data_IF_087474388684
#
_entry.id   IF_087474388684
#
_cell.length_a   1.000
_cell.length_b   1.000
_cell.length_c   1.000
_cell.angle_alpha   90.00
_cell.angle_beta   90.00
_cell.angle_gamma   90.00
#
_symmetry.space_group_name_H-M   'P 1'
#
loop_
_entity.id
_entity.type
_entity.pdbx_description
1 polymer ?
#
# COMPACT_ATOMS: atom_id res chain seq x y z
N UNK A 1 59.17 -10.20 -8.80
CA UNK A 1 59.02 -9.88 -7.98
C UNK A 1 59.71 -8.87 -7.06
N UNK A 2 59.19 -7.68 -7.44
CA UNK A 2 60.07 -6.15 -6.48
C UNK A 2 60.02 -6.51 -4.93
N UNK A 3 61.28 -6.67 -4.83
CA UNK A 3 61.57 -6.91 -3.08
C UNK A 3 61.09 -5.60 -2.28
N UNK A 4 59.66 -6.02 -1.76
CA UNK A 4 59.82 -4.90 -0.62
C UNK A 4 60.17 -5.16 0.46
N UNK A 5 60.23 -4.16 1.37
CA UNK A 5 60.99 -3.96 2.83
C UNK A 5 59.55 -3.52 4.11
N UNK A 6 60.00 -4.42 4.95
CA UNK A 6 59.03 -3.71 6.15
C UNK A 6 59.79 -2.52 6.48
N UNK A 7 58.62 -1.29 6.47
CA UNK A 7 59.18 -0.24 6.78
C UNK A 7 58.70 0.28 7.95
N UNK A 8 57.36 0.71 8.77
CA UNK A 8 56.90 1.33 9.57
C UNK A 8 55.43 0.08 10.07
N UNK A 9 55.21 0.83 11.12
CA UNK A 9 53.45 1.06 11.51
C UNK A 9 52.35 2.10 10.83
N UNK A 10 51.27 1.83 10.21
CA UNK A 10 50.58 3.33 10.40
C UNK A 10 50.24 2.99 11.82
N UNK A 11 49.61 4.69 11.61
CA UNK A 11 49.58 5.12 13.11
C UNK A 11 47.83 3.90 13.44
N UNK A 12 47.49 3.55 14.80
CA UNK A 12 46.82 2.62 15.12
C UNK A 12 45.27 3.19 14.52
N UNK A 13 44.57 2.54 13.85
CA UNK A 13 42.89 3.00 14.00
C UNK A 13 41.52 2.10 14.33
N UNK A 14 41.18 3.34 15.52
CA UNK A 14 39.57 2.43 15.98
C UNK A 14 39.03 2.06 15.23
N UNK A 15 38.49 0.60 14.98
CA UNK A 15 37.70 -0.11 14.41
C UNK A 15 36.61 -0.53 14.64
N UNK A 16 35.22 -0.24 14.96
CA UNK A 16 34.54 -0.67 15.93
C UNK A 16 34.21 -2.37 14.96
N UNK A 17 33.95 -3.43 16.45
CA UNK A 17 33.54 -4.53 15.69
C UNK A 17 31.90 -4.93 16.44
N UNK A 18 31.57 -5.76 16.07
CA UNK A 18 30.72 -6.86 16.99
C UNK A 18 31.01 -6.76 18.16
N UNK A 19 29.67 -5.95 19.07
CA UNK A 19 29.53 -6.27 20.95
C UNK A 19 30.13 -7.64 21.34
N UNK A 20 30.76 -7.25 22.40
CA UNK A 20 31.76 -8.85 23.02
C UNK A 20 30.51 -8.83 24.69
N UNK A 21 29.96 -9.96 24.30
CA UNK A 21 28.77 -9.93 25.42
C UNK A 21 27.66 -8.69 26.18
N UNK A 22 27.28 -7.72 25.23
CA UNK A 22 26.20 -7.57 25.09
C UNK A 22 27.36 -5.60 25.36
N UNK A 23 28.74 -5.48 25.24
CA UNK A 23 29.74 -4.12 25.21
C UNK A 23 29.85 -3.78 24.15
N UNK A 24 29.89 -2.62 23.49
CA UNK A 24 30.85 -1.81 22.51
C UNK A 24 32.01 -2.19 22.85
N UNK A 25 32.71 -2.68 21.32
CA UNK A 25 33.72 -3.49 21.27
C UNK A 25 34.70 -2.64 20.49
N UNK A 26 35.82 -1.96 20.35
CA UNK A 26 36.66 -1.40 19.68
C UNK A 26 37.65 -2.23 18.88
N UNK A 27 38.36 -2.57 18.16
CA UNK A 27 39.64 -2.94 17.62
C UNK A 27 40.55 -2.01 17.45
N UNK A 28 41.57 -2.38 18.04
CA UNK A 28 42.75 -1.18 17.92
C UNK A 28 43.40 -1.45 16.90
N UNK A 29 43.55 -1.56 15.31
CA UNK A 29 44.20 -1.73 14.38
C UNK A 29 45.54 -1.16 14.29
N UNK A 30 46.77 -1.88 13.80
CA UNK A 30 47.84 -1.65 13.84
C UNK A 30 48.41 -2.00 12.69
N UNK A 31 48.28 -1.59 11.27
CA UNK A 31 48.90 -1.90 9.99
C UNK A 31 50.19 -2.03 9.66
N UNK A 32 51.07 -2.93 9.29
CA UNK A 32 52.78 -2.38 8.77
C UNK A 32 52.53 -2.06 7.17
N UNK A 33 53.10 -1.20 7.24
CA UNK A 33 53.56 -0.47 6.03
C UNK A 33 54.86 -1.16 5.39
N UNK A 34 55.13 -1.66 3.92
CA UNK A 34 56.19 -2.05 3.28
C UNK A 34 56.96 -0.74 2.11
N UNK A 35 57.92 -0.50 2.59
CA UNK A 35 58.28 0.42 1.54
C UNK A 35 59.48 -0.42 0.10
N UNK A 36 58.65 -0.08 -1.26
CA UNK A 36 59.32 -0.83 -2.44
C UNK A 36 60.69 -0.58 -2.74
N UNK A 37 61.70 -0.94 -2.91
CA UNK A 37 63.14 -0.75 -2.83
C UNK A 37 63.37 -0.14 -3.88
N UNK A 38 62.89 -0.43 -5.26
CA UNK A 38 62.96 0.50 -6.84
C UNK A 38 61.98 1.54 -6.63
N UNK A 39 61.05 1.42 -6.73
CA UNK A 39 59.92 2.79 -6.79
C UNK A 39 60.14 3.92 -5.40
N UNK A 40 60.57 2.84 -4.09
CA UNK A 40 60.08 3.73 -2.94
C UNK A 40 58.49 4.19 -2.45
N UNK A 41 57.96 3.79 -3.10
CA UNK A 41 56.43 3.30 -2.68
C UNK A 41 56.16 2.74 -1.75
N UNK A 42 55.50 3.21 -0.96
CA UNK A 42 55.09 3.15 0.80
C UNK A 42 53.54 2.59 0.26
N UNK A 43 53.13 1.56 0.89
CA UNK A 43 52.22 0.36 0.78
C UNK A 43 51.61 -0.45 1.95
N UNK A 44 50.48 0.01 2.58
CA UNK A 44 49.90 -0.61 3.79
C UNK A 44 49.36 -2.00 3.56
N UNK A 45 49.89 -2.92 4.66
CA UNK A 45 49.10 -4.25 4.36
C UNK A 45 47.89 -4.27 4.22
N UNK A 46 47.25 -5.42 4.09
CA UNK A 46 46.07 -5.90 3.60
C UNK A 46 44.93 -6.57 4.61
N UNK A 47 43.66 -6.53 5.17
CA UNK A 47 43.63 -7.61 6.26
C UNK A 47 42.01 -7.88 5.51
N UNK A 48 41.46 -8.74 6.36
CA UNK A 48 40.32 -9.34 5.54
C UNK A 48 38.99 -8.36 6.54
N UNK A 49 39.45 -7.86 8.13
CA UNK A 49 38.43 -7.37 8.83
C UNK A 49 38.13 -5.67 8.26
N UNK A 50 38.80 -5.37 7.52
CA UNK A 50 38.32 -3.80 6.93
C UNK A 50 38.86 -3.82 5.69
N UNK A 51 38.16 -3.29 4.98
CA UNK A 51 38.14 -2.69 3.28
C UNK A 51 39.40 -1.50 3.27
N UNK A 52 40.31 -1.49 2.65
CA UNK A 52 40.81 -0.78 2.32
C UNK A 52 40.72 1.02 2.52
N UNK A 53 40.88 1.66 2.89
CA UNK A 53 40.36 3.16 3.21
C UNK A 53 39.47 3.25 4.00
N UNK A 54 38.95 2.08 4.91
CA UNK A 54 37.62 1.97 5.53
C UNK A 54 38.10 2.12 7.29
N UNK A 55 36.75 2.49 7.81
CA UNK A 55 37.05 2.56 9.72
C UNK A 55 35.54 1.75 10.18
N UNK A 56 35.23 0.61 9.45
CA UNK A 56 34.08 -0.05 9.47
C UNK A 56 34.22 -1.71 9.41
N UNK A 57 34.28 -2.21 10.58
CA UNK A 57 34.51 -4.04 10.10
C UNK A 57 33.72 -4.43 9.58
N UNK A 58 33.92 -5.32 8.33
CA UNK A 58 33.47 -6.36 7.96
C UNK A 58 31.85 -6.85 8.48
N UNK A 59 32.24 -7.50 9.81
CA UNK A 59 31.17 -7.89 10.06
C UNK A 59 30.15 -6.76 10.64
N UNK A 60 31.07 -5.59 11.26
CA UNK A 60 29.45 -4.27 11.07
C UNK A 60 28.78 -4.22 9.97
N UNK A 61 29.57 -4.45 8.87
CA UNK A 61 29.12 -4.18 7.18
C UNK A 61 27.88 -4.90 7.44
N UNK A 62 28.23 -6.81 7.59
CA UNK A 62 27.05 -7.38 7.55
C UNK A 62 25.72 -7.60 8.55
N UNK A 63 25.90 -7.06 9.48
CA UNK A 63 25.18 -6.90 10.38
C UNK A 63 24.34 -5.79 9.93
N UNK A 64 24.99 -4.51 9.19
CA UNK A 64 24.31 -3.34 9.19
C UNK A 64 22.84 -3.90 7.81
N UNK A 65 23.37 -4.72 6.98
CA UNK A 65 22.71 -4.99 6.14
C UNK A 65 21.62 -6.25 6.68
N UNK A 66 22.00 -7.46 7.61
CA UNK A 66 20.61 -8.29 7.96
C UNK A 66 19.42 -7.36 9.02
N UNK A 67 20.10 -6.16 9.61
CA UNK A 67 19.45 -5.34 10.44
C UNK A 67 18.47 -4.11 9.40
N UNK A 68 19.15 -3.79 7.99
CA UNK A 68 18.17 -2.76 7.42
C UNK A 68 17.06 -4.09 6.82
N UNK A 69 17.40 -5.64 6.68
CA UNK A 69 15.94 -5.88 6.37
C UNK A 69 14.80 -6.34 7.85
N UNK A 70 15.05 -5.94 8.63
CA UNK A 70 14.13 -6.08 9.93
C UNK A 70 13.39 -4.53 10.17
N UNK A 71 12.53 -4.56 10.99
CA UNK A 71 11.96 -3.35 11.17
C UNK A 71 12.30 -2.68 11.73
N UNK A 72 13.70 -1.73 11.83
CA UNK A 72 14.16 -1.02 12.57
C UNK A 72 14.73 0.43 11.70
N UNK A 73 14.55 1.11 12.59
CA UNK A 73 15.14 2.89 11.94
C UNK A 73 16.54 2.92 11.75
N UNK A 74 17.11 3.46 10.88
CA UNK A 74 18.71 3.83 10.60
C UNK A 74 19.22 4.34 12.10
N UNK A 75 18.64 4.80 12.62
CA UNK A 75 18.81 5.16 13.78
C UNK A 75 19.05 4.56 15.19
N UNK A 76 17.51 4.02 15.26
CA UNK A 76 18.11 2.20 16.24
C UNK A 76 19.00 1.57 15.53
N UNK A 77 19.67 1.38 14.12
CA UNK A 77 20.36 0.02 13.89
C UNK A 77 21.79 0.98 14.10
N UNK A 78 22.15 2.33 13.65
CA UNK A 78 23.83 2.88 14.62
C UNK A 78 23.59 2.98 16.06
N UNK A 79 22.63 3.32 16.80
CA UNK A 79 22.47 3.28 18.11
C UNK A 79 23.09 1.49 18.89
N UNK A 80 22.46 0.26 17.88
CA UNK A 80 22.88 -0.74 18.27
C UNK A 80 23.64 -1.33 18.03
N UNK A 81 24.60 -1.12 17.30
CA UNK A 81 25.90 -1.10 16.63
C UNK A 81 27.40 -0.05 17.00
N UNK A 82 26.80 0.72 17.77
CA UNK A 82 27.69 2.23 18.37
C UNK A 82 28.11 2.67 16.91
N UNK A 83 27.86 2.93 15.88
CA UNK A 83 28.03 3.52 14.86
C UNK A 83 27.23 4.83 14.29
N UNK A 84 27.51 5.47 13.78
CA UNK A 84 27.15 6.95 13.08
C UNK A 84 25.98 6.02 12.28
N UNK A 85 24.88 7.33 12.15
CA UNK A 85 23.73 6.82 11.65
C UNK A 85 24.24 7.09 9.51
N UNK A 86 24.97 8.11 9.37
CA UNK A 86 25.73 8.57 8.13
C UNK A 86 25.95 6.90 7.87
N UNK A 87 26.81 6.01 8.41
CA UNK A 87 27.35 5.04 7.96
C UNK A 87 25.73 3.80 7.24
N UNK A 88 25.08 3.72 8.26
CA UNK A 88 24.07 2.68 8.13
C UNK A 88 23.27 3.96 7.31
N UNK A 89 22.93 4.61 6.49
CA UNK A 89 22.43 5.61 5.19
C UNK A 89 23.26 5.25 3.82
N UNK A 90 24.77 5.23 3.97
CA UNK A 90 25.45 4.68 2.71
C UNK A 90 25.82 3.69 2.71
N UNK A 91 25.64 2.54 3.59
CA UNK A 91 24.83 0.67 3.36
C UNK A 91 23.69 0.79 2.92
N UNK A 92 22.24 1.53 2.85
CA UNK A 92 21.97 1.25 2.41
C UNK A 92 21.36 2.29 1.13
N UNK A 93 22.54 3.35 0.94
CA UNK A 93 22.28 3.95 -0.37
C UNK A 93 23.06 2.65 -1.41
N UNK A 94 24.04 1.39 -1.14
CA UNK A 94 24.76 0.62 -1.61
C UNK A 94 23.47 -0.32 -2.41
N UNK A 95 22.27 0.16 -1.87
CA UNK A 95 21.29 -1.31 -2.35
C UNK A 95 21.01 -0.75 -3.60
N UNK A 96 21.28 -1.86 -4.79
CA UNK A 96 20.01 -1.68 -5.73
C UNK A 96 19.44 -2.28 -5.93
N UNK A 97 18.24 -2.14 -7.21
CA UNK A 97 17.28 -3.06 -7.42
C UNK A 97 16.96 -3.25 -8.90
N UNK A 98 17.99 -4.14 -9.86
CA UNK A 98 17.95 -4.16 -11.06
C UNK A 98 16.40 -4.29 -11.83
N UNK A 99 16.04 -3.77 -12.79
CA UNK A 99 14.76 -3.59 -13.09
C UNK A 99 14.84 -4.70 -14.54
N UNK A 100 14.45 -5.34 -14.54
CA UNK A 100 13.92 -6.22 -15.48
C UNK A 100 13.07 -5.48 -16.41
N UNK A 101 13.28 -5.17 -17.53
CA UNK A 101 12.21 -5.05 -18.36
C UNK A 101 12.05 -5.42 -19.43
N UNK A 102 12.64 -7.02 -19.80
CA UNK A 102 12.08 -8.01 -20.68
C UNK A 102 10.91 -8.70 -20.18
N UNK A 103 10.11 -8.78 -18.96
CA UNK A 103 9.11 -9.30 -18.55
C UNK A 103 7.84 -8.55 -17.91
N UNK A 104 6.73 -8.66 -17.90
CA UNK A 104 5.67 -7.71 -16.96
C UNK A 104 5.06 -9.17 -16.46
N UNK A 105 4.31 -8.99 -15.51
CA UNK A 105 3.42 -10.07 -14.76
C UNK A 105 1.81 -10.10 -15.47
N UNK A 106 1.27 -10.92 -15.99
CA UNK A 106 0.15 -11.21 -16.54
C UNK A 106 -1.16 -10.53 -15.86
N UNK A 107 -0.80 -10.66 -14.70
CA UNK A 107 -1.98 -9.24 -13.75
C UNK A 107 -1.08 -8.54 -13.01
N UNK A 108 -1.46 -7.02 -13.22
CA UNK A 108 -1.20 -5.50 -12.53
C UNK A 108 -2.06 -5.61 -11.35
N UNK A 109 -1.88 -4.90 -10.45
CA UNK A 109 -2.28 -3.94 -9.28
C UNK A 109 -1.92 -2.73 -9.18
N UNK A 110 -2.55 -1.97 -9.27
CA UNK A 110 -2.05 -0.39 -9.70
C UNK A 110 -2.89 0.11 -8.44
N UNK A 111 -2.32 1.13 -7.52
CA UNK A 111 -2.56 2.14 -6.44
C UNK A 111 -1.77 2.92 -5.92
N UNK A 112 -2.21 3.96 -5.19
CA UNK A 112 -1.44 4.98 -4.64
C UNK A 112 -1.40 5.33 -3.27
N UNK A 113 0.18 5.61 -2.25
CA UNK A 113 -0.13 5.85 -1.27
C UNK A 113 0.79 7.07 -0.51
N UNK A 114 0.38 7.29 0.21
CA UNK A 114 0.54 8.90 1.05
C UNK A 114 2.32 8.62 1.28
N UNK A 115 2.72 9.45 0.30
CA UNK A 115 4.41 9.77 0.98
C UNK A 115 4.37 10.75 2.06
N UNK A 116 4.43 11.79 1.69
CA UNK A 116 4.28 13.30 2.81
C UNK A 116 3.15 14.16 2.65
N UNK A 117 2.76 14.56 3.01
CA UNK A 117 1.42 15.53 3.91
C UNK A 117 0.91 16.04 2.46
N UNK A 118 -0.31 15.11 2.02
CA UNK A 118 -0.76 14.92 1.06
C UNK A 118 -0.26 14.79 -0.82
N UNK A 119 0.87 14.60 -0.46
CA UNK A 119 1.87 13.67 -1.89
C UNK A 119 1.52 12.35 -2.31
N UNK A 120 1.06 12.03 -2.79
CA UNK A 120 1.02 10.52 -3.48
C UNK A 120 1.85 10.15 -4.37
N UNK A 121 1.98 8.75 -3.78
CA UNK A 121 3.14 8.03 -4.49
C UNK A 121 2.53 7.02 -5.36
N UNK A 122 3.04 5.89 -6.52
CA UNK A 122 2.56 4.87 -7.37
C UNK A 122 3.01 3.93 -6.98
N UNK A 123 2.23 2.94 -7.06
CA UNK A 123 2.62 1.58 -6.64
C UNK A 123 2.19 0.60 -8.05
N UNK A 124 3.16 -0.62 -8.34
CA UNK A 124 2.54 -1.30 -9.09
C UNK A 124 3.30 -2.37 -9.10
N UNK A 125 2.01 -3.45 -8.52
CA UNK A 125 2.75 -5.26 -7.93
C UNK A 125 1.98 -5.84 -8.96
N UNK A 126 2.50 -6.82 -8.97
CA UNK A 126 2.14 -8.51 -9.76
C UNK A 126 1.15 -9.09 -8.41
N UNK A 127 0.43 -9.05 -8.99
CA UNK A 127 -0.90 -9.70 -8.16
C UNK A 127 -0.86 -11.34 -6.95
N UNK A 128 -0.27 -12.09 -8.68
CA UNK A 128 -0.13 -13.40 -8.45
C UNK A 128 0.57 -13.26 -6.81
N UNK A 129 2.28 -13.15 -7.19
CA UNK A 129 3.43 -13.18 -6.74
C UNK A 129 3.71 -12.03 -5.78
N UNK A 130 2.56 -11.23 -5.35
CA UNK A 130 2.32 -9.97 -4.72
C UNK A 130 4.19 -9.24 -4.94
N UNK A 131 4.65 -9.74 -5.90
CA UNK A 131 6.18 -8.62 -6.09
C UNK A 131 6.11 -7.42 -6.60
N UNK A 132 6.47 -6.11 -6.09
CA UNK A 132 6.50 -5.10 -6.59
C UNK A 132 7.28 -4.56 -7.73
N UNK A 133 6.71 -4.26 -8.66
CA UNK A 133 6.67 -3.91 -10.15
C UNK A 133 7.91 -2.62 -9.68
N UNK A 134 6.98 -1.56 -9.69
CA UNK A 134 7.74 -0.39 -9.48
C UNK A 134 7.24 0.78 -8.35
N UNK A 135 7.74 1.48 -7.63
CA UNK A 135 7.36 2.47 -6.97
C UNK A 135 7.78 3.49 -7.66
N UNK A 136 6.22 4.77 -7.99
CA UNK A 136 6.74 5.71 -8.50
C UNK A 136 6.92 7.46 -7.43
N UNK A 137 7.31 8.23 -7.69
CA UNK A 137 7.90 9.09 -6.31
C UNK A 137 6.39 10.20 -6.43
N UNK A 138 5.67 9.60 -7.77
CA UNK A 138 4.28 10.64 -7.73
C UNK A 138 3.46 9.83 -8.59
N UNK A 139 2.61 10.47 -8.75
CA UNK A 139 1.23 9.46 -9.68
C UNK A 139 1.30 10.08 -10.69
N UNK A 140 1.53 10.97 -11.22
CA UNK A 140 1.35 11.59 -12.12
C UNK A 140 1.39 10.98 -13.66
N UNK A 141 0.41 11.07 -14.80
CA UNK A 141 -0.08 10.37 -15.81
C UNK A 141 1.57 10.34 -16.69
N UNK A 142 2.43 11.48 -16.84
CA UNK A 142 3.62 11.20 -17.69
C UNK A 142 4.52 10.53 -17.15
N UNK A 143 5.05 10.34 -15.18
CA UNK A 143 5.72 9.62 -14.81
C UNK A 143 5.43 8.07 -14.97
N UNK A 144 4.06 7.75 -14.99
CA UNK A 144 3.47 6.45 -15.15
C UNK A 144 3.73 5.86 -16.62
N UNK A 145 3.80 6.53 -17.62
CA UNK A 145 3.94 6.21 -18.73
C UNK A 145 5.31 6.10 -19.25
N UNK A 146 5.87 7.04 -18.76
CA UNK A 146 7.37 7.04 -19.01
C UNK A 146 8.39 6.00 -18.31
N UNK A 147 7.85 5.29 -17.24
CA UNK A 147 8.07 3.92 -16.92
C UNK A 147 7.86 2.98 -17.32
N UNK A 148 6.51 2.49 -17.88
CA UNK A 148 5.97 1.84 -18.47
C UNK A 148 6.52 1.94 -20.00
N UNK A 149 6.79 2.47 -20.54
CA UNK A 149 7.00 3.01 -21.93
C UNK A 149 9.02 2.25 -22.06
N UNK A 150 9.24 2.05 -21.08
CA UNK A 150 10.63 1.48 -20.90
C UNK A 150 10.61 -0.17 -21.59
N UNK A 151 9.68 -0.80 -21.37
CA UNK A 151 9.14 -2.47 -21.42
C UNK A 151 8.83 -1.85 -23.42
N UNK A 152 9.61 -2.96 -24.21
CA UNK A 152 9.13 -3.06 -25.60
C UNK A 152 7.19 -3.45 -25.28
N UNK A 153 6.38 -3.34 -26.41
CA UNK A 153 5.29 -3.26 -27.18
C UNK A 153 4.60 -4.78 -26.36
N UNK A 154 5.97 -5.38 -27.18
CA UNK A 154 5.69 -6.84 -27.16
C UNK A 154 4.97 -7.84 -25.78
N UNK A 155 6.31 -6.88 -24.73
CA UNK A 155 5.99 -7.17 -23.46
C UNK A 155 4.82 -6.62 -22.38
N UNK A 156 4.83 -5.24 -23.08
CA UNK A 156 3.39 -4.65 -22.62
C UNK A 156 1.77 -5.31 -23.18
N UNK A 157 2.05 -5.97 -23.88
CA UNK A 157 0.77 -6.91 -24.55
C UNK A 157 0.52 -7.97 -23.74
N UNK A 158 1.40 -8.50 -23.22
CA UNK A 158 1.36 -9.86 -22.35
C UNK A 158 1.07 -9.87 -21.43
N UNK A 159 0.55 -8.62 -20.73
CA UNK A 159 -0.27 -7.96 -19.57
C UNK A 159 -1.79 -8.62 -20.16
N UNK A 160 -2.56 -9.16 -19.22
CA UNK A 160 -3.74 -9.54 -19.77
C UNK A 160 -4.75 -8.75 -18.61
N UNK A 161 -4.73 -8.55 -17.60
CA UNK A 161 -5.77 -7.55 -16.38
C UNK A 161 -4.60 -6.93 -15.75
N UNK A 162 -5.12 -5.41 -15.27
CA UNK A 162 -4.44 -4.19 -14.47
C UNK A 162 -5.95 -4.01 -13.92
N UNK A 163 -5.82 -4.30 -12.35
CA UNK A 163 -6.46 -4.14 -11.07
C UNK A 163 -6.39 -2.79 -11.03
N UNK A 164 -7.05 -1.50 -10.73
CA UNK A 164 -6.99 -0.53 -9.67
C UNK A 164 -8.17 0.28 -9.37
N UNK A 165 -8.42 0.97 -8.51
CA UNK A 165 -9.57 1.57 -8.05
C UNK A 165 -10.17 2.72 -9.09
N UNK A 166 -11.58 2.87 -8.74
CA UNK A 166 -12.47 3.56 -9.21
C UNK A 166 -11.65 4.96 -9.71
N UNK A 167 -10.59 5.42 -10.43
CA UNK A 167 -9.91 6.55 -10.70
C UNK A 167 -10.02 7.07 -11.92
N UNK A 168 -10.80 7.29 -12.42
CA UNK A 168 -10.97 7.84 -13.89
C UNK A 168 -9.89 8.04 -14.20
N UNK A 169 -8.76 9.09 -13.89
CA UNK A 169 -7.21 9.16 -14.50
C UNK A 169 -6.49 8.06 -14.78
N UNK A 170 -6.54 6.93 -14.35
CA UNK A 170 -6.04 5.72 -14.99
C UNK A 170 -6.14 5.01 -16.31
N UNK A 171 -7.73 4.62 -16.09
CA UNK A 171 -8.16 4.14 -17.50
C UNK A 171 -7.43 4.48 -18.58
N UNK A 172 -7.33 5.45 -19.12
CA UNK A 172 -6.88 5.63 -19.69
C UNK A 172 -5.61 5.75 -20.18
N UNK A 173 -4.70 5.80 -18.88
CA UNK A 173 -3.57 5.27 -19.27
C UNK A 173 -3.41 3.86 -19.44
N UNK A 174 -3.89 2.92 -18.60
CA UNK A 174 -3.65 1.42 -18.82
C UNK A 174 -4.18 1.13 -20.16
N UNK A 175 -5.23 1.27 -20.71
CA UNK A 175 -5.40 1.50 -22.32
C UNK A 175 -4.34 1.81 -23.29
N UNK A 176 -3.98 2.75 -23.28
CA UNK A 176 -2.46 3.33 -23.95
C UNK A 176 -1.73 2.36 -23.72
N UNK A 177 -0.85 1.71 -22.59
CA UNK A 177 -0.03 1.13 -22.40
C UNK A 177 -0.07 -0.18 -22.56
N UNK A 178 -1.47 -0.44 -22.46
CA UNK A 178 -1.59 -2.34 -22.24
C UNK A 178 -2.84 -2.46 -22.62
N UNK A 179 -2.48 -2.38 -24.47
CA UNK A 179 -3.92 -2.48 -25.12
C UNK A 179 -5.03 -3.54 -25.06
N UNK A 180 -4.28 -4.74 -24.89
CA UNK A 180 -4.46 -5.87 -24.90
C UNK A 180 -5.40 -6.64 -23.47
N UNK A 181 -5.38 -5.49 -22.23
CA UNK A 181 -5.23 -5.71 -20.78
C UNK A 181 -6.88 -5.56 -20.79
N UNK A 182 -7.65 -6.60 -20.03
CA UNK A 182 -9.06 -6.01 -19.04
C UNK A 182 -8.78 -5.49 -18.45
N UNK A 183 -9.14 -4.24 -18.08
CA UNK A 183 -9.61 -3.37 -16.64
C UNK A 183 -10.22 -3.60 -15.49
N UNK A 184 -9.83 -4.33 -14.21
CA UNK A 184 -10.76 -4.69 -13.33
C UNK A 184 -11.19 -3.52 -12.01
N UNK A 185 -12.22 -3.19 -12.00
CA UNK A 185 -11.97 -1.95 -10.55
C UNK A 185 -12.27 -2.59 -9.80
N UNK A 186 -11.46 -2.12 -8.68
CA UNK A 186 -11.62 -2.70 -7.11
C UNK A 186 -12.91 -2.32 -6.58
N UNK A 187 -13.21 -3.66 -5.96
CA UNK A 187 -14.71 -4.07 -5.46
C UNK A 187 -15.22 -3.06 -4.11
N UNK A 188 -13.67 -2.87 -3.53
CA UNK A 188 -13.94 -2.11 -2.20
C UNK A 188 -14.44 -0.87 -2.36
N UNK A 189 -13.77 -0.37 -3.32
CA UNK A 189 -14.13 1.44 -4.12
C UNK A 189 -15.91 1.49 -4.50
N UNK A 190 -16.04 0.17 -5.01
CA UNK A 190 -17.18 0.11 -6.18
C UNK A 190 -18.75 -0.08 -4.62
N UNK A 191 -18.52 -0.82 -3.80
CA UNK A 191 -19.37 -0.74 -2.77
C UNK A 191 -19.19 -0.04 -1.91
N UNK A 192 -17.87 0.88 -1.43
CA UNK A 192 -17.88 1.92 -1.00
C UNK A 192 -18.76 3.05 -1.66
N UNK A 193 -18.71 3.62 -2.45
CA UNK A 193 -19.83 4.32 -3.37
C UNK A 193 -21.20 4.28 -2.66
N UNK A 194 -21.64 2.96 -3.20
CA UNK A 194 -22.82 2.32 -2.98
C UNK A 194 -23.35 2.44 -1.08
N UNK A 195 -22.35 2.66 -0.68
CA UNK A 195 -22.24 2.64 1.33
C UNK A 195 -22.52 4.00 1.13
N UNK A 196 -21.54 4.84 0.56
CA UNK A 196 -21.76 6.23 0.97
C UNK A 196 -23.16 7.11 0.41
N UNK A 197 -23.26 6.92 -1.01
CA UNK A 197 -24.81 7.25 -1.19
C UNK A 197 -26.17 6.93 -0.09
N UNK A 198 -26.19 5.88 0.20
CA UNK A 198 -27.22 4.77 1.38
C UNK A 198 -26.88 5.66 2.82
N UNK A 199 -25.66 6.01 3.25
CA UNK A 199 -25.39 6.66 4.56
C UNK A 199 -25.80 8.35 3.99
N UNK A 200 -25.70 8.93 3.16
CA UNK A 200 -26.12 10.54 2.95
C UNK A 200 -27.29 10.45 2.89
N UNK A 201 -28.16 9.21 2.35
CA UNK A 201 -29.75 9.21 1.97
C UNK A 201 -30.61 8.99 3.35
N UNK A 202 -29.83 8.19 4.08
CA UNK A 202 -30.30 8.27 5.46
C UNK A 202 -29.67 9.43 6.35
N UNK A 203 -29.09 10.10 5.82
CA UNK A 203 -28.69 11.20 6.94
C UNK A 203 -29.75 12.39 6.52
N UNK A 204 -29.79 12.76 5.28
CA UNK A 204 -31.24 13.64 4.56
C UNK A 204 -32.22 13.05 5.16
N UNK A 205 -32.55 11.95 5.16
CA UNK A 205 -34.13 11.38 6.22
C UNK A 205 -34.12 11.64 7.32
N UNK A 206 -33.21 11.24 7.83
CA UNK A 206 -32.76 11.77 8.90
C UNK A 206 -33.28 13.18 10.16
N UNK A 207 -32.63 14.23 8.64
CA UNK A 207 -33.16 15.28 9.61
C UNK A 207 -34.46 15.87 9.05
N UNK A 208 -34.74 15.44 8.73
CA UNK A 208 -36.63 15.79 8.57
C UNK A 208 -37.61 15.07 10.04
N UNK A 209 -36.81 14.71 10.89
CA UNK A 209 -36.92 14.20 12.02
C UNK A 209 -35.99 15.02 12.94
N UNK A 210 -37.33 15.52 14.06
CA UNK A 210 -37.26 16.25 15.39
C UNK A 210 -36.04 15.52 16.13
N UNK A 211 -34.83 16.47 16.65
CA UNK A 211 -33.53 15.73 16.82
C UNK A 211 -34.02 14.88 18.22
N UNK A 212 -34.62 14.94 18.96
CA UNK A 212 -35.23 14.20 20.48
C UNK A 212 -35.70 13.38 20.02
N UNK A 213 -36.41 13.33 18.75
CA UNK A 213 -37.27 11.96 18.28
C UNK A 213 -36.67 10.81 18.51
N UNK A 214 -37.52 10.12 18.73
CA UNK A 214 -36.97 7.93 18.40
C UNK A 214 -36.24 7.95 16.55
N UNK A 215 -37.43 8.15 16.20
CA UNK A 215 -36.83 8.03 14.57
C UNK A 215 -35.27 8.69 14.34
N UNK A 216 -35.01 9.62 14.82
CA UNK A 216 -33.84 10.27 14.70
C UNK A 216 -32.35 9.86 15.48
N UNK A 217 -32.90 9.41 16.68
CA UNK A 217 -31.96 8.57 17.44
C UNK A 217 -31.46 7.52 17.05
N UNK A 218 -32.98 6.40 16.37
CA UNK A 218 -32.52 5.46 16.27
C UNK A 218 -31.83 5.69 14.56
N UNK A 219 -32.02 6.16 13.90
CA UNK A 219 -31.07 6.48 12.40
C UNK A 219 -29.45 6.50 12.84
N UNK A 220 -29.42 7.71 13.76
CA UNK A 220 -27.84 8.41 14.48
C UNK A 220 -27.21 7.42 14.95
N UNK A 221 -27.52 6.17 15.48
CA UNK A 221 -27.05 5.59 16.43
C UNK A 221 -26.62 4.26 15.80
N UNK A 222 -27.65 3.95 14.97
CA UNK A 222 -27.70 2.51 14.39
C UNK A 222 -27.11 2.44 13.07
N UNK A 223 -26.65 3.52 12.90
CA UNK A 223 -25.90 3.66 10.93
C UNK A 223 -24.91 2.31 10.56
N UNK A 224 -23.82 2.20 11.54
CA UNK A 224 -23.34 1.02 11.21
C UNK A 224 -24.03 -0.05 11.23
N UNK A 225 -25.21 -0.41 11.26
CA UNK A 225 -25.71 -1.97 11.79
C UNK A 225 -26.82 -1.46 9.94
N UNK A 226 -27.15 -0.53 10.17
CA UNK A 226 -28.01 -0.39 8.15
C UNK A 226 -26.85 -0.32 6.97
N UNK A 227 -25.54 0.10 7.28
CA UNK A 227 -24.80 -0.39 6.68
C UNK A 227 -24.06 -2.03 6.01
N UNK A 228 -24.33 -2.28 6.99
CA UNK A 228 -24.37 -3.97 6.77
C UNK A 228 -24.80 -4.65 5.92
N UNK A 229 -24.34 -5.61 5.48
CA UNK A 229 -24.77 -6.44 4.23
C UNK A 229 -26.06 -7.28 5.19
N UNK A 230 -27.24 -7.23 5.39
CA UNK A 230 -28.23 -7.79 5.70
C UNK A 230 -28.41 -9.57 6.13
N UNK A 231 -27.78 -9.68 5.73
CA UNK A 231 -27.00 -11.34 5.45
C UNK A 231 -26.19 -11.89 6.63
N UNK A 232 -25.55 -10.95 6.61
CA UNK A 232 -23.77 -10.72 7.58
C UNK A 232 -24.08 -10.59 9.05
N UNK A 233 -25.50 -9.64 9.32
CA UNK A 233 -25.47 -9.40 10.75
C UNK A 233 -25.92 -10.65 11.75
N UNK A 234 -24.78 -10.14 12.83
CA UNK A 234 -25.18 -10.91 13.95
C UNK A 234 -26.88 -11.51 14.76
N UNK A 235 -26.62 -12.74 14.84
CA UNK A 235 -27.95 -13.28 15.54
C UNK A 235 -27.66 -12.76 17.41
N UNK A 236 -26.53 -12.19 17.90
CA UNK A 236 -26.61 -12.21 19.08
C UNK A 236 -27.23 -11.24 19.32
N UNK A 237 -28.13 -11.23 21.05
CA UNK A 237 -28.69 -9.85 21.22
C UNK A 237 -27.67 -8.97 21.98
N UNK A 238 -28.40 -7.76 22.00
CA UNK A 238 -27.35 -6.59 22.95
C UNK A 238 -29.06 -5.69 23.21
N UNK A 239 -28.73 -4.86 24.67
CA UNK A 239 -29.49 -4.12 24.84
C UNK A 239 -29.54 -2.91 24.17
N UNK A 240 -30.04 -2.43 23.21
CA UNK A 240 -30.21 -1.35 22.35
C UNK A 240 -30.82 0.11 23.30
N UNK A 241 -29.89 1.26 24.06
CA UNK A 241 -30.27 2.25 24.71
C UNK A 241 -31.30 3.06 23.96
N UNK A 242 -31.51 2.98 22.56
CA UNK A 242 -32.15 3.79 22.03
C UNK A 242 -33.71 3.09 22.01
N UNK A 243 -33.56 2.32 22.16
CA UNK A 243 -35.16 1.23 21.76
C UNK A 243 -35.54 1.13 23.47
N UNK A 244 -34.47 1.54 24.15
CA UNK A 244 -35.06 0.36 25.75
C UNK A 244 -35.00 -0.97 25.98
N UNK A 245 -34.69 -1.82 24.59
CA UNK A 245 -34.90 -2.60 24.57
C UNK A 245 -33.55 -3.44 24.12
N UNK A 246 -33.91 -5.26 24.61
CA UNK A 246 -32.75 -6.19 23.89
C UNK A 246 -33.34 -6.68 22.45
N UNK A 247 -32.68 -6.18 21.62
CA UNK A 247 -32.63 -6.90 20.27
C UNK A 247 -31.47 -7.47 19.69
N UNK A 248 -32.31 -8.23 18.75
CA UNK A 248 -30.97 -8.32 17.59
C UNK A 248 -30.84 -7.20 16.78
N UNK A 249 -29.41 -7.50 15.50
CA UNK A 249 -29.20 -6.56 14.61
C UNK A 249 -30.36 -6.09 13.63
N UNK A 250 -30.75 -7.65 13.33
CA UNK A 250 -31.61 -7.38 12.51
C UNK A 250 -33.03 -6.66 12.69
N UNK A 251 -33.55 -7.15 14.20
CA UNK A 251 -34.79 -6.25 14.70
C UNK A 251 -34.44 -4.83 14.64
N UNK A 252 -33.51 -4.78 15.27
CA UNK A 252 -32.66 -2.46 15.54
C UNK A 252 -33.21 -2.33 14.08
N UNK A 253 -32.72 -2.91 12.87
CA UNK A 253 -32.92 -2.31 11.31
C UNK A 253 -34.53 -2.20 11.35
N UNK A 254 -35.22 -3.72 11.24
CA UNK A 254 -36.39 -3.38 11.11
C UNK A 254 -37.02 -2.34 12.12
N UNK A 255 -37.08 -2.40 13.10
CA UNK A 255 -37.55 -0.97 13.94
C UNK A 255 -36.84 0.03 13.40
N UNK A 256 -36.00 0.41 12.97
CA UNK A 256 -35.44 1.55 12.37
C UNK A 256 -36.00 1.96 10.56
N UNK A 257 -36.06 0.99 10.12
CA UNK A 257 -37.52 1.06 8.92
C UNK A 257 -38.58 1.76 8.74
N UNK A 258 -39.45 0.72 10.29
CA UNK A 258 -40.54 1.36 10.24
C UNK A 258 -40.90 2.97 10.38
N UNK A 259 -39.82 3.66 10.66
CA UNK A 259 -39.91 5.05 10.85
C UNK A 259 -40.14 5.78 9.26
N UNK A 260 -39.90 4.94 8.10
CA UNK A 260 -39.68 5.89 7.17
C UNK A 260 -39.80 4.45 6.02
N UNK A 261 -40.83 5.03 4.84
CA UNK A 261 -41.02 4.08 3.63
C UNK A 261 -39.90 4.59 2.70
N UNK A 262 -39.78 5.70 2.90
CA UNK A 262 -38.31 6.62 1.80
C UNK A 262 -36.96 5.36 2.60
N UNK A 263 -36.71 5.18 3.41
CA UNK A 263 -35.58 4.99 4.31
C UNK A 263 -35.80 3.46 3.81
N UNK A 264 -36.79 2.79 3.85
CA UNK A 264 -36.72 1.24 3.80
C UNK A 264 -36.69 0.84 2.01
N UNK A 265 -37.36 1.56 1.77
CA UNK A 265 -36.80 1.54 -0.28
C UNK A 265 -35.49 1.99 -0.46
N UNK A 266 -35.01 2.66 -0.11
CA UNK A 266 -33.63 2.76 -0.08
C UNK A 266 -32.49 2.04 0.04
N UNK A 267 -32.55 1.49 1.61
CA UNK A 267 -31.98 0.03 2.56
C UNK A 267 -32.48 -1.61 1.36
N UNK A 268 -33.59 -1.24 1.28
CA UNK A 268 -34.00 -2.80 0.14
C UNK A 268 -33.07 -2.74 -0.57
N UNK A 269 -33.15 -1.17 -1.55
CA UNK A 269 -32.14 -1.48 -3.21
C UNK A 269 -30.99 -1.50 -2.87
N UNK A 270 -30.15 -1.09 -1.56
CA UNK A 270 -29.17 -1.20 -1.06
C UNK A 270 -28.36 -2.24 -1.42
N UNK A 271 -29.17 -3.07 -0.40
CA UNK A 271 -29.44 -4.91 0.33
C UNK A 271 -29.37 -5.41 -1.04
N UNK A 272 -30.31 -5.45 -1.71
CA UNK A 272 -30.44 -6.34 -3.25
C UNK A 272 -29.01 -5.94 -4.14
N UNK A 273 -28.85 -4.44 -4.27
CA UNK A 273 -28.01 -4.50 -5.01
C UNK A 273 -26.54 -4.95 -4.69
N UNK A 274 -26.07 -4.95 -3.05
CA UNK A 274 -25.16 -5.96 -2.58
C UNK A 274 -25.14 -7.42 -2.70
N UNK A 275 -26.35 -7.96 -2.53
CA UNK A 275 -26.04 -9.15 -3.06
C UNK A 275 -26.14 -9.55 -4.61
N UNK A 276 -26.87 -9.23 -5.44
CA UNK A 276 -25.81 -9.40 -7.34
C UNK A 276 -24.74 -9.39 -7.10
N UNK A 277 -24.00 -8.13 -6.45
CA UNK A 277 -23.06 -7.40 -6.82
C UNK A 277 -21.59 -9.08 -6.16
N UNK A 278 -22.14 -9.63 -4.86
CA UNK A 278 -21.72 -10.70 -4.18
C UNK A 278 -21.91 -12.00 -4.93
N UNK A 279 -23.09 -12.40 -5.19
CA UNK A 279 -23.68 -13.36 -6.24
C UNK A 279 -22.83 -13.28 -8.02
N UNK A 280 -22.09 -12.50 -7.92
CA UNK A 280 -21.54 -12.28 -8.94
C UNK A 280 -22.05 -11.85 -10.13
N UNK A 281 -23.71 -12.02 -10.36
CA UNK A 281 -24.79 -11.38 -11.17
C UNK A 281 -24.59 -9.81 -11.81
N UNK A 282 -23.79 -9.83 -12.66
CA UNK A 282 -23.45 -8.75 -12.85
C UNK A 282 -24.49 -8.08 -14.08
N UNK A 283 -25.57 -9.33 -14.44
CA UNK A 283 -26.57 -8.75 -15.06
C UNK A 283 -27.52 -8.00 -14.75
N UNK A 284 -28.17 -8.22 -13.27
CA UNK A 284 -28.90 -7.90 -12.36
C UNK A 284 -28.64 -6.72 -11.86
N UNK A 285 -27.59 -6.87 -11.12
CA UNK A 285 -27.06 -5.64 -10.63
C UNK A 285 -27.11 -4.26 -11.76
N UNK A 286 -26.78 -4.20 -13.04
CA UNK A 286 -27.28 -3.29 -13.59
C UNK A 286 -28.23 -2.82 -14.19
N UNK A 287 -29.11 -3.95 -14.34
CA UNK A 287 -30.64 -3.89 -14.53
C UNK A 287 -31.15 -3.01 -13.37
N UNK A 288 -30.68 -3.09 -12.54
CA UNK A 288 -31.35 -2.55 -11.01
C UNK A 288 -31.22 -1.24 -10.89
N UNK A 289 -29.55 -1.05 -11.57
CA UNK A 289 -29.00 0.71 -11.72
C UNK A 289 -29.88 1.52 -12.83
N UNK A 290 -30.41 0.74 -14.07
CA UNK A 290 -30.93 1.24 -14.83
C UNK A 290 -32.68 1.34 -14.68
N UNK A 291 -33.39 0.47 -14.13
CA UNK A 291 -34.59 0.55 -13.49
C UNK A 291 -34.77 1.74 -12.88
N UNK A 292 -33.89 1.53 -11.84
CA UNK A 292 -34.13 2.94 -10.87
C UNK A 292 -33.22 4.40 -10.61
N UNK A 293 -32.93 4.21 -12.03
CA UNK A 293 -32.09 5.58 -12.09
C UNK A 293 -32.80 7.06 -12.08
N UNK A 294 -34.23 7.00 -12.37
CA UNK A 294 -34.36 8.15 -12.87
C UNK A 294 -35.73 8.11 -11.05
N UNK A 295 -35.50 6.83 -10.48
CA UNK A 295 -36.70 7.13 -9.12
C UNK A 295 -35.61 7.41 -8.44
N UNK A 296 -34.53 7.09 -7.95
CA UNK A 296 -33.92 7.49 -7.07
C UNK A 296 -33.28 8.69 -6.63
N UNK A 297 -32.98 9.30 -5.62
CA UNK A 297 -32.50 10.60 -5.23
C UNK A 297 -30.93 11.16 -5.67
N UNK A 298 -30.57 12.69 -5.58
CA UNK A 298 -29.08 12.64 -6.32
C UNK A 298 -28.00 11.53 -5.88
N UNK A 299 -28.61 11.28 -4.44
CA UNK A 299 -26.95 10.66 -4.10
C UNK A 299 -26.81 9.25 -4.51
N UNK A 300 -27.52 8.57 -4.90
CA UNK A 300 -28.05 7.24 -5.27
C UNK A 300 -27.29 7.46 -7.24
N UNK A 301 -28.07 8.34 -7.64
CA UNK A 301 -28.24 8.93 -9.13
C UNK A 301 -26.86 9.57 -9.44
N UNK A 302 -25.80 9.62 -8.78
CA UNK A 302 -24.61 9.79 -8.86
C UNK A 302 -23.80 8.91 -9.08
N UNK A 303 -23.93 7.86 -7.71
CA UNK A 303 -23.91 6.70 -8.01
C UNK A 303 -23.41 5.85 -9.44
N UNK A 304 -24.86 5.55 -10.00
CA UNK A 304 -25.42 4.78 -10.70
C UNK A 304 -25.35 5.54 -11.91
N UNK A 305 -24.98 6.72 -12.23
CA UNK A 305 -24.54 7.72 -13.49
C UNK A 305 -23.26 6.82 -13.78
N UNK A 306 -22.69 7.26 -12.90
CA UNK A 306 -20.74 6.47 -12.57
C UNK A 306 -20.69 5.06 -12.42
N UNK A 307 -21.69 4.05 -12.68
CA UNK A 307 -21.50 2.93 -12.30
C UNK A 307 -21.97 2.61 -13.81
N UNK A 308 -22.71 3.34 -14.65
CA UNK A 308 -23.08 2.88 -16.01
C UNK A 308 -22.15 3.34 -17.10
N UNK A 309 -21.40 4.12 -16.77
CA UNK A 309 -20.29 4.85 -17.15
C UNK A 309 -18.80 3.81 -17.53
N UNK A 310 -19.17 3.74 -16.49
CA UNK A 310 -18.14 2.07 -16.27
C UNK A 310 -18.58 0.93 -15.75
N UNK A 311 -19.18 0.54 -16.28
CA UNK A 311 -20.11 -0.76 -16.69
C UNK A 311 -19.25 -1.56 -17.01
N UNK A 312 -18.60 -1.60 -18.25
CA UNK A 312 -17.71 -2.86 -18.67
C UNK A 312 -15.96 -3.40 -17.21
N UNK A 313 -15.91 -2.42 -16.96
CA UNK A 313 -14.81 -2.47 -15.75
C UNK A 313 -15.06 -2.90 -14.43
N UNK A 314 -16.73 -2.72 -14.15
CA UNK A 314 -17.47 -2.74 -13.02
C UNK A 314 -17.72 -4.52 -13.21
N UNK A 315 -18.45 -4.95 -14.35
CA UNK A 315 -18.71 -6.13 -14.87
C UNK A 315 -17.34 -6.70 -14.69
N UNK A 316 -16.17 -6.34 -15.20
CA UNK A 316 -15.01 -7.64 -14.76
C UNK A 316 -14.73 -7.61 -13.35
N UNK A 317 -14.98 -6.41 -12.54
CA UNK A 317 -14.99 -6.63 -11.42
C UNK A 317 -15.84 -7.51 -10.54
N UNK A 318 -16.92 -7.85 -11.05
CA UNK A 318 -17.76 -8.75 -10.17
C UNK A 318 -17.92 -9.98 -10.66
N UNK A 319 -17.76 -10.53 -11.86
CA UNK A 319 -17.05 -11.48 -12.56
C UNK A 319 -15.67 -12.07 -12.17
N UNK A 320 -14.71 -11.49 -12.47
CA UNK A 320 -13.15 -11.59 -12.20
C UNK A 320 -12.98 -11.82 -10.89
N UNK A 321 -11.69 -13.15 -10.90
CA UNK A 321 -11.13 -13.07 -9.03
C UNK A 321 -10.00 -11.94 -8.54
N UNK A 322 -10.21 -10.90 -9.77
CA UNK A 322 -9.12 -9.94 -9.18
C UNK A 322 -9.63 -9.15 -8.28
N UNK A 323 -9.01 -8.61 -7.43
CA UNK A 323 -9.22 -7.20 -6.62
C UNK A 323 -7.95 -6.79 -6.21
N UNK A 324 -7.84 -5.77 -5.56
CA UNK A 324 -7.16 -4.90 -5.10
C UNK A 324 -6.47 -4.92 -3.92
N UNK A 325 -7.46 -6.00 -3.12
CA UNK A 325 -6.65 -6.23 -1.35
C UNK A 325 -5.53 -6.72 -1.39
N UNK A 326 -4.82 -7.60 -2.01
CA UNK A 326 -3.39 -8.04 -1.75
C UNK A 326 -2.29 -6.64 -1.48
N UNK A 327 -2.71 -5.59 -2.82
CA UNK A 327 -1.99 -4.12 -3.17
C UNK A 327 -2.12 -3.74 -1.89
N UNK A 328 -3.48 -3.68 -1.13
CA UNK A 328 -3.80 -3.15 0.05
C UNK A 328 -2.99 -3.27 1.48
N UNK A 329 -2.92 -4.47 1.09
CA UNK A 329 -2.47 -5.22 2.17
C UNK A 329 -0.53 -4.68 2.19
N UNK A 330 -0.14 -4.54 0.88
CA UNK A 330 1.22 -3.99 0.85
C UNK A 330 1.70 -2.39 1.62
N UNK A 331 0.30 -1.63 1.02
CA UNK A 331 -0.03 0.01 0.93
C UNK A 331 0.18 0.03 3.00
N UNK A 332 -0.68 -0.96 3.43
CA UNK A 332 -0.85 -0.82 4.77
C UNK A 332 0.87 -1.45 5.72
N UNK A 333 1.59 -2.12 5.00
CA UNK A 333 2.96 -2.20 5.57
C UNK A 333 3.73 -1.27 4.84
N UNK A 334 3.72 -0.70 4.20
CA UNK A 334 4.66 0.45 3.21
C UNK A 334 4.06 1.83 4.53
N UNK A 335 2.72 1.90 5.02
CA UNK A 335 2.32 3.02 6.02
C UNK A 335 3.03 2.71 7.42
N UNK A 336 3.38 1.23 7.75
CA UNK A 336 3.63 0.61 9.22
C UNK A 336 5.35 1.15 9.08
N UNK A 337 6.00 0.65 7.46
CA UNK A 337 6.97 1.15 7.99
C UNK A 337 7.68 2.14 7.92
N UNK A 338 6.64 3.28 6.99
CA UNK A 338 6.35 5.04 7.02
C UNK A 338 6.95 5.37 9.00
N UNK A 339 5.78 4.63 9.19
CA UNK A 339 5.28 4.93 10.66
C UNK A 339 6.52 5.13 11.41
N UNK A 340 6.73 3.94 11.77
CA UNK A 340 8.10 3.23 12.16
C UNK A 340 9.62 4.28 12.07
N UNK A 341 9.58 4.64 11.10
CA UNK A 341 10.88 5.91 10.61
C UNK A 341 10.64 7.19 10.85
N UNK A 342 9.01 7.34 11.20
CA UNK A 342 8.81 9.04 11.57
C UNK A 342 8.99 9.54 10.48
N UNK A 343 9.05 8.76 9.59
CA UNK A 343 8.31 9.86 7.92
C UNK A 343 9.99 9.51 7.28
N UNK A 344 9.90 9.76 5.65
CA UNK A 344 11.51 9.86 5.04
C UNK A 344 11.40 11.36 4.11
N UNK A 345 12.83 11.65 4.51
CA UNK A 345 12.88 13.01 3.80
C UNK A 345 13.55 12.68 2.27
N UNK A 346 14.37 11.94 1.93
CA UNK A 346 14.54 10.76 0.85
C UNK A 346 13.91 9.74 0.23
N UNK A 347 12.93 9.93 -1.08
CA UNK A 347 12.64 9.37 -1.48
C UNK A 347 13.35 7.67 -2.02
N UNK A 348 14.66 8.13 -2.79
CA UNK A 348 15.24 6.73 -2.98
C UNK A 348 15.23 5.68 -1.53
N UNK A 349 16.02 6.44 -0.29
CA UNK A 349 16.10 5.72 0.66
C UNK A 349 14.15 5.02 0.97
N UNK A 350 13.57 5.76 1.14
CA UNK A 350 12.08 5.18 1.29
C UNK A 350 11.92 3.97 0.32
N UNK A 351 11.97 3.98 -0.63
CA UNK A 351 12.16 2.98 -1.88
C UNK A 351 12.41 1.69 -1.54
N UNK A 352 14.13 2.33 -1.39
CA UNK A 352 15.06 1.00 -1.10
C UNK A 352 14.40 0.41 0.44
N UNK A 353 13.76 0.80 1.02
CA UNK A 353 13.17 0.52 2.62
C UNK A 353 11.98 -0.68 2.34
N UNK A 354 11.64 -0.03 1.04
CA UNK A 354 10.11 -0.73 0.66
C UNK A 354 10.60 -2.35 0.61
N UNK A 355 11.55 -2.39 -0.72
CA UNK A 355 12.11 -3.54 -1.57
C UNK A 355 13.04 -4.09 -0.78
#
# INVERSE_FOLDING_TARGET
QEKCIKYDFQMPSKIPILDCQGFPTLLLLKKRRFQCKSCQKVTVSETPLVKKNCQISQPIWEKVTQLLTENMTNLAIARRLHISVSVVQRKLAQFQFPQDFTKLPKVLSWDEFSRNKGKLAFIAQDFETRHIVTILENNRQASIKNYFYKYPRVVRETVKFVTVDMSGSYIPIIKQLFPRAKIVLDRFHIIQHLSRAMMSTRIDIMKTFDTPSLPYRAMKNHWRILQKDSRKLSQNLFYSRTFGQTLTPKEVVQKTLEFSDQLKFYYDLYQILLFHFQEKNSNYFFELLEDNLNLVNPAFKTVFKTFLKYKTYITNAIELPYSNAKLEATNKLIKDIKRQAFGFRNFKNFKTKIY
#
